data_IF_486063933784
#
_entry.id   IF_486063933784
#
_cell.length_a   1.000
_cell.length_b   1.000
_cell.length_c   1.000
_cell.angle_alpha   90.00
_cell.angle_beta   90.00
_cell.angle_gamma   90.00
#
_symmetry.space_group_name_H-M   'P 1'
#
loop_
_entity.id
_entity.type
_entity.pdbx_description
1 polymer ?
#
# COMPACT_ATOMS: atom_id res chain seq x y z
N UNK A 1 -7.03 7.45 9.67
CA UNK A 1 -6.32 8.32 9.17
C UNK A 1 -4.95 8.94 9.84
N UNK A 2 -5.38 8.91 11.68
CA UNK A 2 -3.78 9.89 12.26
C UNK A 2 -2.60 8.38 12.01
N UNK A 3 -2.72 7.56 11.44
CA UNK A 3 -1.57 6.45 11.13
C UNK A 3 -1.19 6.53 9.82
N UNK A 4 -1.47 7.90 9.41
CA UNK A 4 -0.80 7.70 7.77
C UNK A 4 0.06 8.97 7.75
N UNK A 5 1.20 8.90 7.84
CA UNK A 5 2.10 9.84 7.37
C UNK A 5 2.19 10.68 6.09
N UNK A 6 1.04 11.56 5.96
CA UNK A 6 1.47 12.88 4.62
C UNK A 6 2.99 13.66 4.80
N UNK A 7 3.35 14.00 3.67
CA UNK A 7 2.97 12.81 2.33
C UNK A 7 3.64 11.96 2.15
N UNK A 8 3.08 11.20 1.84
CA UNK A 8 2.92 9.66 1.78
C UNK A 8 3.71 9.42 0.32
N UNK A 9 4.42 8.65 0.88
CA UNK A 9 5.48 8.04 -0.37
C UNK A 9 4.81 7.28 -1.12
N UNK A 10 4.98 7.20 -2.88
CA UNK A 10 4.43 6.46 -3.62
C UNK A 10 3.46 7.30 -4.28
N UNK A 11 2.10 6.29 -5.50
CA UNK A 11 1.14 7.18 -5.85
C UNK A 11 0.03 5.93 -6.49
N UNK A 12 -0.69 6.42 -6.90
CA UNK A 12 -1.76 5.86 -7.85
C UNK A 12 -1.35 5.88 -9.10
N UNK A 13 -1.34 5.25 -10.00
CA UNK A 13 -1.19 5.16 -11.37
C UNK A 13 -1.96 4.25 -12.03
N UNK A 14 -2.73 5.25 -12.53
CA UNK A 14 -3.96 4.06 -13.77
C UNK A 14 -3.98 4.57 -14.93
N UNK A 15 -4.77 4.53 -15.91
CA UNK A 15 -5.03 4.79 -17.65
C UNK A 15 -4.64 6.65 -17.54
N UNK A 16 -5.16 7.18 -16.38
CA UNK A 16 -5.02 8.72 -16.49
C UNK A 16 -3.93 9.05 -16.20
N UNK A 17 -3.13 8.09 -15.75
CA UNK A 17 -1.79 8.69 -15.87
C UNK A 17 -1.42 8.67 -13.77
N UNK A 18 -0.42 9.08 -13.56
CA UNK A 18 0.15 9.12 -12.11
C UNK A 18 0.12 10.48 -10.83
N UNK A 19 -0.84 9.92 -9.58
CA UNK A 19 -1.10 11.22 -8.84
C UNK A 19 -0.51 10.54 -7.29
N UNK A 20 0.14 11.81 -6.61
CA UNK A 20 0.34 11.40 -5.70
C UNK A 20 -0.82 11.27 -4.53
N UNK A 21 -0.35 10.42 -3.24
CA UNK A 21 -1.39 10.39 -1.98
C UNK A 21 -1.49 11.93 -1.72
N UNK A 22 -2.91 12.17 -1.27
CA UNK A 22 -3.09 13.14 -0.24
C UNK A 22 -4.25 12.99 0.62
N UNK A 23 -4.48 13.73 2.00
CA UNK A 23 -5.75 13.19 2.82
C UNK A 23 -7.14 13.48 1.83
N UNK A 24 -6.89 13.90 0.98
CA UNK A 24 -8.46 14.03 0.13
C UNK A 24 -8.85 12.71 -0.98
N UNK A 25 -7.32 12.81 -1.33
CA UNK A 25 -7.31 11.62 -2.75
C UNK A 25 -7.66 10.35 -1.71
N UNK A 26 -7.21 10.02 -0.68
CA UNK A 26 -6.49 8.62 0.50
C UNK A 26 -7.65 7.85 0.05
N UNK A 27 -8.00 6.59 -0.33
CA UNK A 27 -9.06 5.69 -0.51
C UNK A 27 -8.54 4.84 0.95
N UNK A 28 -9.38 4.72 1.85
CA UNK A 28 -9.19 3.60 2.74
C UNK A 28 -9.59 2.25 2.40
N UNK A 29 -8.29 1.81 2.91
CA UNK A 29 -8.54 0.37 2.37
C UNK A 29 -9.72 -0.61 3.45
N UNK A 30 -10.35 -0.90 3.22
CA UNK A 30 -11.59 -2.08 3.62
C UNK A 30 -10.77 -3.37 3.73
N UNK A 31 -9.99 -4.07 3.28
CA UNK A 31 -9.25 -5.26 3.54
C UNK A 31 -8.29 -5.36 3.93
N UNK A 32 -8.27 -6.23 5.48
CA UNK A 32 -7.10 -7.00 6.02
C UNK A 32 -5.81 -7.29 5.73
N UNK A 33 -4.11 -6.36 5.69
CA UNK A 33 -3.53 -6.78 4.83
C UNK A 33 -2.76 -8.29 4.61
N UNK A 34 -3.57 -8.88 6.18
CA UNK A 34 -3.45 -10.53 6.07
C UNK A 34 -4.35 -11.45 5.04
N UNK A 35 -5.56 -10.79 5.17
CA UNK A 35 -7.23 -11.44 4.71
C UNK A 35 -6.90 -11.20 3.28
N UNK A 36 -5.87 -11.42 2.16
CA UNK A 36 -5.90 -11.38 0.95
C UNK A 36 -5.91 -12.99 0.51
N UNK A 37 -6.70 -12.75 -0.69
CA UNK A 37 -7.28 -14.14 -1.22
C UNK A 37 -6.02 -14.26 -2.08
N UNK A 38 -5.15 -15.27 -2.27
CA UNK A 38 -3.61 -16.16 -2.52
C UNK A 38 -4.73 -17.17 -3.74
N UNK A 39 -5.61 -17.10 -3.83
CA UNK A 39 -5.68 -18.07 -5.02
C UNK A 39 -6.32 -17.11 -5.98
N UNK A 40 -6.46 -16.12 -5.71
CA UNK A 40 -5.99 -14.37 -6.86
C UNK A 40 -5.05 -13.93 -6.93
N UNK A 41 -4.55 -13.62 -5.72
CA UNK A 41 -3.61 -12.28 -5.64
C UNK A 41 -2.29 -13.22 -5.51
N UNK A 42 -1.02 -12.94 -5.91
CA UNK A 42 0.22 -13.04 -5.74
C UNK A 42 1.12 -12.17 -4.45
N UNK A 43 1.39 -12.45 -3.74
CA UNK A 43 1.65 -11.73 -2.39
C UNK A 43 3.20 -11.74 -2.00
N UNK A 44 3.50 -10.79 -1.72
CA UNK A 44 5.19 -10.89 -1.11
C UNK A 44 4.86 -10.01 0.41
N UNK A 45 5.46 -10.34 0.90
CA UNK A 45 5.96 -9.11 1.97
C UNK A 45 7.00 -9.57 3.03
N UNK A 46 7.67 -8.36 3.45
CA UNK A 46 9.00 -8.47 4.17
C UNK A 46 8.33 -7.94 5.74
N UNK A 47 9.02 -8.62 6.85
CA UNK A 47 8.87 -7.55 8.07
C UNK A 47 10.44 -7.83 8.67
N UNK A 48 10.51 -6.88 9.54
CA UNK A 48 11.49 -6.59 10.35
C UNK A 48 10.93 -6.08 12.17
N UNK A 49 12.00 -5.74 12.61
CA UNK A 49 11.19 -5.12 14.07
C UNK A 49 10.98 -3.62 13.83
N UNK A 50 11.02 -2.99 13.14
CA UNK A 50 10.49 -1.13 13.03
C UNK A 50 10.12 -1.33 11.22
N UNK A 51 9.90 -2.17 10.25
CA UNK A 51 9.70 -2.12 8.99
C UNK A 51 8.43 -3.16 8.75
N UNK A 52 7.40 -3.00 7.85
CA UNK A 52 6.65 -4.03 7.25
C UNK A 52 6.37 -3.58 6.09
N UNK A 53 6.69 -4.60 5.07
CA UNK A 53 6.45 -3.95 3.66
C UNK A 53 5.40 -5.15 3.06
N UNK A 54 4.43 -4.86 2.03
CA UNK A 54 3.94 -6.01 1.60
C UNK A 54 3.05 -5.25 0.36
N UNK A 55 3.35 -6.31 -0.47
CA UNK A 55 2.92 -6.29 -2.30
C UNK A 55 2.33 -6.87 -2.49
N UNK A 56 1.25 -6.53 -3.04
CA UNK A 56 -0.04 -7.92 -3.87
C UNK A 56 0.25 -7.43 -5.31
N UNK A 57 -0.41 -8.44 -6.59
CA UNK A 57 -0.60 -8.21 -7.55
C UNK A 57 -1.51 -9.44 -8.57
N UNK A 58 -2.24 -8.90 -9.60
CA UNK A 58 -2.92 -10.05 -10.18
C UNK A 58 -1.88 -10.30 -11.40
N UNK A 59 -1.09 -11.34 -11.81
CA UNK A 59 -0.14 -11.84 -12.20
C UNK A 59 -0.57 -11.25 -14.06
N UNK A 60 -0.21 -10.66 -14.71
CA UNK A 60 -0.52 -10.18 -16.33
C UNK A 60 -1.60 -9.09 -16.23
N UNK A 61 -1.80 -9.01 -15.26
CA UNK A 61 -3.16 -7.82 -15.37
C UNK A 61 -3.28 -6.45 -15.36
N UNK A 62 -1.70 -5.73 -14.96
CA UNK A 62 -1.52 -4.56 -15.00
C UNK A 62 -1.77 -4.20 -13.27
N UNK A 63 -2.52 -4.83 -12.31
CA UNK A 63 -3.08 -4.49 -11.19
C UNK A 63 -2.44 -4.89 -10.10
N UNK A 64 -2.18 -4.13 -9.10
CA UNK A 64 -1.19 -4.05 -7.88
C UNK A 64 -1.06 -3.37 -7.03
N UNK A 65 -0.57 -3.61 -5.83
CA UNK A 65 -0.30 -2.68 -4.90
C UNK A 65 0.54 -3.03 -3.85
N UNK A 66 1.48 -1.70 -3.27
CA UNK A 66 2.45 -1.55 -2.25
C UNK A 66 2.21 -1.12 -1.20
N UNK A 67 2.54 -1.58 0.06
CA UNK A 67 2.39 -1.03 1.62
C UNK A 67 3.76 -0.82 1.95
N UNK A 68 4.11 0.45 2.34
CA UNK A 68 5.48 0.25 3.64
C UNK A 68 4.81 0.76 4.72
N UNK A 69 5.01 0.27 5.92
CA UNK A 69 4.75 0.56 7.36
C UNK A 69 6.18 0.64 8.28
N UNK A 70 6.15 1.73 9.04
CA UNK A 70 7.37 1.98 9.80
C UNK A 70 6.89 2.30 11.04
N UNK A 71 8.02 1.85 12.27
CA UNK A 71 7.16 1.76 13.69
C UNK A 71 7.93 3.13 14.11
N UNK A 72 7.36 4.06 14.62
CA UNK A 72 7.72 5.37 14.71
C UNK A 72 6.88 5.63 16.52
N UNK A 73 7.70 5.59 17.03
CA UNK A 73 7.43 6.05 18.55
C UNK A 73 6.70 4.76 19.27
N UNK A 74 6.73 3.90 19.14
CA UNK A 74 6.23 2.39 19.26
C UNK A 74 4.50 2.41 18.75
N UNK A 75 4.28 3.00 17.38
CA UNK A 75 2.87 3.26 16.75
C UNK A 75 3.64 3.07 15.27
N UNK A 76 2.60 1.80 14.66
CA UNK A 76 2.93 1.66 13.24
C UNK A 76 2.26 3.10 12.92
N UNK A 77 2.67 3.45 11.41
CA UNK A 77 2.20 4.91 10.59
C UNK A 77 2.92 4.20 9.20
N UNK A 78 2.08 3.87 8.01
CA UNK A 78 1.71 3.66 6.67
C UNK A 78 2.46 5.08 6.00
N UNK A 79 3.89 4.76 5.27
CA UNK A 79 4.86 6.03 4.93
C UNK A 79 4.99 5.43 3.45
N UNK A 80 4.60 4.89 2.77
CA UNK A 80 4.46 4.60 1.52
C UNK A 80 3.23 3.97 0.91
N UNK A 81 2.98 4.18 -0.08
CA UNK A 81 1.65 3.14 -0.66
C UNK A 81 1.44 3.32 -2.08
N UNK A 82 1.53 1.79 -2.78
CA UNK A 82 1.35 2.59 -4.20
C UNK A 82 0.49 1.34 -4.87
N UNK A 83 -0.70 2.50 -5.36
CA UNK A 83 -1.58 1.52 -5.77
C UNK A 83 -1.70 1.85 -7.33
N UNK A 84 -1.75 0.77 -8.15
CA UNK A 84 -1.54 -0.04 -10.17
C UNK A 84 -2.86 -0.28 -10.11
N UNK A 85 -3.20 0.26 -11.46
CA UNK A 85 -4.34 -0.31 -12.20
C UNK A 85 -4.25 0.04 -13.68
N UNK A 86 -3.19 -0.32 -14.00
CA UNK A 86 -3.68 -0.40 -15.50
C UNK A 86 -4.25 -0.81 -16.87
#
# INVERSE_FOLDING_TARGET
MSRIKFPLQGKMVDESGDTKWSKQNWLMMKVKIYDIDKKKYKVEYKKSKSTFYQKFWIEGSGFGAEYRFELLNNKWYLVYALDQNL
#
